data_IF_690759165511
#
_entry.id   IF_690759165511
#
_cell.length_a   1.000
_cell.length_b   1.000
_cell.length_c   1.000
_cell.angle_alpha   90.00
_cell.angle_beta   90.00
_cell.angle_gamma   90.00
#
_symmetry.space_group_name_H-M   'P 1'
#
loop_
_entity.id
_entity.type
_entity.pdbx_description
1 polymer ?
#
# COMPACT_ATOMS: atom_id res chain seq x y z
N UNK A 1 17.96 9.24 32.74
CA UNK A 1 18.54 10.28 31.64
C UNK A 1 17.62 9.68 30.28
N UNK A 2 16.31 10.35 30.03
CA UNK A 2 15.92 10.25 28.82
C UNK A 2 15.91 11.62 27.97
N UNK A 3 17.11 11.22 26.94
CA UNK A 3 17.52 12.32 25.99
C UNK A 3 17.71 11.92 25.11
N UNK A 4 16.69 11.69 24.28
CA UNK A 4 16.33 12.18 23.01
C UNK A 4 14.84 11.58 22.93
N UNK A 5 13.79 12.28 23.01
CA UNK A 5 12.65 12.27 21.95
C UNK A 5 12.87 11.97 20.63
N UNK A 6 12.45 10.89 20.20
CA UNK A 6 12.64 10.43 18.58
C UNK A 6 11.18 11.40 18.22
N UNK A 7 11.30 12.49 17.67
CA UNK A 7 10.09 13.06 16.85
C UNK A 7 10.26 12.48 15.56
N UNK A 8 8.80 11.87 15.89
CA UNK A 8 8.76 10.90 14.53
C UNK A 8 8.94 11.61 13.56
N UNK A 9 8.57 11.48 12.62
CA UNK A 9 8.73 12.53 11.32
C UNK A 9 6.96 12.03 10.85
N UNK A 10 6.29 13.60 10.65
CA UNK A 10 4.97 13.79 10.08
C UNK A 10 5.22 13.39 8.98
N UNK A 11 4.11 12.91 8.36
CA UNK A 11 3.75 12.24 7.30
C UNK A 11 1.94 12.40 6.48
N UNK A 12 2.06 13.10 5.33
CA UNK A 12 0.18 13.08 5.36
C UNK A 12 0.59 12.20 3.85
N UNK A 13 -0.30 11.47 3.56
CA UNK A 13 -0.60 10.41 2.62
C UNK A 13 -1.59 11.07 1.75
N UNK A 14 -1.14 10.88 -0.02
CA UNK A 14 -1.89 11.21 -0.88
C UNK A 14 -3.28 11.11 -0.79
N UNK A 15 -3.81 9.74 -0.43
CA UNK A 15 -5.11 9.73 -0.08
C UNK A 15 -5.70 10.25 0.95
N UNK A 16 -5.19 11.16 1.86
CA UNK A 16 -5.76 12.54 3.10
C UNK A 16 -6.38 13.51 2.02
N UNK A 17 -5.92 13.33 0.84
CA UNK A 17 -5.90 14.88 0.22
C UNK A 17 -6.51 14.47 -1.14
N UNK A 18 -6.32 13.42 -1.85
CA UNK A 18 -7.09 12.96 -2.67
C UNK A 18 -8.59 12.43 -2.96
N UNK A 19 -8.75 11.74 -1.86
CA UNK A 19 -9.94 11.84 -1.51
C UNK A 19 -11.40 12.39 -0.79
N UNK A 20 -12.14 12.99 -1.56
CA UNK A 20 -12.77 14.33 -1.18
C UNK A 20 -13.76 13.65 -0.35
N UNK A 21 -14.05 12.29 0.07
CA UNK A 21 -15.54 11.97 0.76
C UNK A 21 -14.79 10.76 1.80
N UNK A 22 -13.24 10.74 2.63
CA UNK A 22 -13.05 10.01 2.95
C UNK A 22 -13.53 8.73 3.71
N UNK A 23 -13.97 8.05 2.36
CA UNK A 23 -14.21 7.18 2.07
C UNK A 23 -13.32 6.36 1.71
N UNK A 24 -12.34 5.49 1.49
CA UNK A 24 -11.91 4.53 0.55
C UNK A 24 -12.52 3.13 -0.14
N UNK A 25 -14.20 3.19 -0.02
CA UNK A 25 -14.57 2.07 -0.46
C UNK A 25 -16.02 2.60 -1.21
N UNK A 26 -16.23 3.97 -1.06
CA UNK A 26 -16.97 4.44 -1.61
C UNK A 26 -16.98 5.08 -3.02
N UNK A 27 -17.75 5.83 -3.69
CA UNK A 27 -17.42 6.60 -5.20
C UNK A 27 -17.60 7.38 -4.55
N UNK A 28 -16.38 8.23 -4.99
CA UNK A 28 -16.45 9.79 -5.08
C UNK A 28 -17.41 10.68 -5.06
N UNK A 29 -18.08 11.58 -4.91
CA UNK A 29 -19.36 12.74 -4.77
C UNK A 29 -18.66 13.83 -5.81
N UNK A 30 -17.17 14.08 -5.64
CA UNK A 30 -16.95 15.04 -6.67
C UNK A 30 -15.56 14.35 -7.70
N UNK A 31 -15.32 15.17 -8.39
CA UNK A 31 -13.67 15.26 -9.44
C UNK A 31 -13.00 14.74 -8.12
N UNK A 32 -12.07 13.87 -8.12
CA UNK A 32 -10.40 13.61 -7.37
C UNK A 32 -9.65 14.77 -8.01
N UNK A 33 -9.18 15.44 -7.35
CA UNK A 33 -7.84 16.47 -7.92
C UNK A 33 -6.58 15.50 -8.27
N UNK A 34 -6.15 16.08 -9.72
CA UNK A 34 -5.24 15.74 -10.25
C UNK A 34 -4.12 15.50 -9.22
N UNK A 35 -3.27 14.01 -9.43
CA UNK A 35 -1.96 13.94 -8.29
C UNK A 35 -0.87 14.86 -8.87
N UNK A 36 -0.96 15.56 -9.84
CA UNK A 36 0.40 16.61 -9.80
C UNK A 36 -0.51 17.50 -9.04
N UNK A 37 -1.80 18.16 -8.27
CA UNK A 37 -1.98 18.90 -7.92
C UNK A 37 -2.14 18.99 -6.48
N UNK A 38 -2.34 17.44 -6.13
CA UNK A 38 -2.06 16.66 -5.04
C UNK A 38 -0.50 17.23 -4.51
N UNK A 39 0.72 16.51 -5.35
CA UNK A 39 1.81 16.93 -4.65
C UNK A 39 2.02 18.53 -4.92
N UNK A 40 1.35 19.14 -5.39
CA UNK A 40 2.05 20.62 -5.31
C UNK A 40 1.32 20.82 -3.87
N UNK A 41 0.06 20.39 -3.73
CA UNK A 41 -0.62 20.62 -1.78
C UNK A 41 0.32 20.35 -1.06
N UNK A 42 0.45 19.30 -1.03
CA UNK A 42 1.84 18.34 -0.10
C UNK A 42 2.95 19.12 -0.12
N UNK A 43 3.84 19.33 -1.11
CA UNK A 43 4.69 20.66 -1.32
C UNK A 43 4.80 21.93 -0.93
N UNK A 44 3.54 22.43 -0.56
CA UNK A 44 3.58 23.74 0.21
C UNK A 44 3.25 23.50 1.91
N UNK A 45 2.68 22.38 1.89
CA UNK A 45 2.77 21.51 3.34
C UNK A 45 4.27 21.70 4.25
N UNK A 46 5.05 20.83 2.80
CA UNK A 46 6.21 20.59 3.51
C UNK A 46 7.14 22.03 4.14
N UNK A 47 6.77 22.96 2.54
CA UNK A 47 7.50 24.19 2.63
C UNK A 47 7.30 24.60 3.69
N UNK A 48 6.03 24.64 4.50
CA UNK A 48 5.32 25.31 5.54
C UNK A 48 5.75 24.73 7.02
N UNK A 49 6.51 23.66 6.69
CA UNK A 49 7.04 23.07 7.80
C UNK A 49 5.99 21.56 8.95
N UNK A 50 5.24 21.65 7.70
CA UNK A 50 3.74 20.87 8.49
C UNK A 50 4.01 19.41 8.39
N UNK A 51 4.91 19.19 7.51
CA UNK A 51 5.16 17.66 6.72
C UNK A 51 6.15 17.36 6.03
N UNK A 52 7.42 16.07 6.96
CA UNK A 52 8.73 16.02 5.98
C UNK A 52 8.12 14.87 5.25
N UNK A 53 7.38 13.94 4.89
CA UNK A 53 7.43 12.85 4.20
C UNK A 53 5.89 12.53 3.90
N UNK A 54 5.75 12.23 2.77
CA UNK A 54 4.15 11.59 2.33
C UNK A 54 4.48 10.15 1.54
N UNK A 55 3.32 9.55 1.38
CA UNK A 55 3.18 7.78 0.76
C UNK A 55 1.60 8.24 -0.06
N UNK A 56 1.78 7.09 -0.76
CA UNK A 56 0.59 7.00 -1.43
C UNK A 56 0.06 5.32 -1.80
N UNK A 57 -1.08 5.62 -2.42
CA UNK A 57 -1.50 4.11 -2.96
C UNK A 57 -0.87 4.73 -4.93
N UNK A 58 -0.53 3.49 -5.49
CA UNK A 58 -0.37 3.24 -6.84
C UNK A 58 -1.18 4.21 -7.63
N UNK A 59 -2.60 3.88 -7.15
CA UNK A 59 -3.58 4.27 -8.32
C UNK A 59 -4.08 5.89 -7.63
N UNK A 60 -3.31 6.05 -6.39
CA UNK A 60 -3.50 8.28 -5.98
C UNK A 60 -2.40 8.90 -7.20
N UNK A 61 -1.27 7.73 -7.40
CA UNK A 61 -0.24 8.27 -8.65
C UNK A 61 -0.55 8.55 -10.05
N UNK A 62 -1.18 7.25 -10.45
CA UNK A 62 -1.61 6.56 -11.59
C UNK A 62 -2.80 6.13 -11.80
N UNK A 63 -3.95 6.00 -11.94
CA UNK A 63 -4.83 4.82 -12.12
C UNK A 63 -4.05 3.36 -13.27
N UNK A 64 -4.65 2.50 -12.82
CA UNK A 64 -4.27 1.13 -12.99
C UNK A 64 -5.43 0.76 -13.92
N UNK A 65 -5.00 0.62 -15.24
CA UNK A 65 -6.19 -0.40 -16.21
C UNK A 65 -5.77 -2.05 -16.56
N UNK A 66 -6.71 -2.51 -15.49
CA UNK A 66 -6.51 -4.27 -16.06
C UNK A 66 -6.15 -4.62 -17.16
N UNK A 67 -6.81 -3.96 -17.98
CA UNK A 67 -6.62 -4.34 -19.78
C UNK A 67 -5.34 -4.25 -19.80
N UNK A 68 -4.17 -3.50 -19.56
CA UNK A 68 -2.82 -3.02 -19.67
C UNK A 68 -1.87 -3.04 -18.80
N UNK A 69 -2.26 -4.62 -17.89
CA UNK A 69 -1.77 -4.30 -16.60
C UNK A 69 -0.11 -4.06 -16.59
N UNK A 70 0.65 -3.89 -17.18
CA UNK A 70 2.30 -3.70 -17.42
C UNK A 70 2.61 -2.51 -18.20
N UNK A 71 2.12 -2.09 -19.22
CA UNK A 71 3.19 -1.19 -20.17
C UNK A 71 2.95 0.54 -19.61
N UNK A 72 2.36 0.54 -18.56
CA UNK A 72 2.28 2.15 -18.49
C UNK A 72 3.67 2.75 -17.80
N UNK A 73 4.79 1.69 -17.40
CA UNK A 73 5.89 2.14 -16.87
C UNK A 73 7.20 2.11 -18.05
N UNK A 74 6.53 2.19 -19.23
CA UNK A 74 7.43 2.46 -20.21
C UNK A 74 8.22 3.87 -20.20
N UNK A 75 9.58 4.04 -20.15
CA UNK A 75 9.89 5.77 -19.97
C UNK A 75 9.45 6.50 -20.76
N UNK A 76 9.04 6.36 -22.25
CA UNK A 76 8.03 7.42 -23.32
C UNK A 76 6.79 7.36 -23.11
N UNK A 77 6.23 6.57 -22.36
CA UNK A 77 4.39 6.90 -21.81
C UNK A 77 4.50 8.12 -20.85
N UNK A 78 3.27 8.45 -21.23
CA UNK A 78 2.80 9.65 -20.32
C UNK A 78 2.53 9.06 -19.10
N UNK A 79 2.32 8.37 -18.52
CA UNK A 79 2.31 7.51 -16.88
C UNK A 79 3.47 8.06 -16.30
N UNK A 80 4.42 7.54 -17.24
CA UNK A 80 6.29 7.50 -16.38
C UNK A 80 6.43 9.10 -16.45
N UNK A 81 6.08 9.71 -17.50
CA UNK A 81 6.07 11.56 -17.19
C UNK A 81 5.60 12.00 -16.32
N UNK A 82 4.22 11.94 -15.70
CA UNK A 82 3.26 11.81 -15.15
C UNK A 82 4.37 11.60 -13.63
N UNK A 83 4.84 10.33 -13.24
CA UNK A 83 5.46 10.29 -12.23
C UNK A 83 6.98 10.80 -12.14
N UNK A 84 7.23 11.09 -12.84
CA UNK A 84 8.33 12.45 -13.11
C UNK A 84 8.29 13.44 -12.29
N UNK A 85 6.99 14.26 -13.22
CA UNK A 85 6.39 15.50 -12.74
C UNK A 85 6.41 15.21 -11.38
N UNK A 86 5.68 13.97 -10.76
CA UNK A 86 5.35 14.67 -9.32
C UNK A 86 6.72 14.60 -8.75
N UNK A 87 7.23 13.17 -8.80
CA UNK A 87 8.67 13.48 -8.00
C UNK A 87 9.12 14.88 -8.32
N UNK A 88 9.37 15.60 -9.41
CA UNK A 88 9.87 16.68 -9.23
C UNK A 88 9.42 17.83 -8.50
N UNK A 89 8.11 17.89 -8.46
CA UNK A 89 7.16 18.56 -7.59
C UNK A 89 7.61 18.46 -6.29
N UNK A 90 7.55 17.25 -5.96
CA UNK A 90 7.32 16.82 -4.14
C UNK A 90 9.04 16.88 -3.55
N UNK A 91 10.41 16.60 -4.12
CA UNK A 91 11.44 17.27 -4.45
C UNK A 91 11.97 18.90 -4.15
N UNK A 92 10.94 19.38 -5.34
CA UNK A 92 10.90 20.92 -5.01
C UNK A 92 10.63 21.41 -3.54
N UNK A 93 9.44 20.60 -3.07
CA UNK A 93 8.83 21.23 -1.72
C UNK A 93 9.83 20.39 -0.54
N UNK A 94 10.81 19.74 -0.84
CA UNK A 94 11.87 19.28 0.03
C UNK A 94 11.29 17.89 0.60
N UNK A 95 9.80 17.69 -0.15
CA UNK A 95 9.68 15.63 0.40
C UNK A 95 10.09 15.21 -0.22
N UNK A 96 9.65 14.23 0.69
CA UNK A 96 10.18 12.61 -0.07
C UNK A 96 9.11 11.19 -0.03
N UNK A 97 8.47 10.56 -0.81
CA UNK A 97 7.61 9.45 -0.60
C UNK A 97 8.79 8.25 0.17
N UNK A 98 8.07 8.07 1.43
CA UNK A 98 8.74 7.24 2.33
C UNK A 98 8.13 5.79 1.86
N UNK A 99 6.70 6.06 1.68
CA UNK A 99 5.93 4.34 1.63
C UNK A 99 5.32 4.62 0.32
N UNK A 100 5.04 3.42 -0.30
CA UNK A 100 4.11 2.80 -1.05
C UNK A 100 3.00 1.89 -0.88
N UNK A 101 1.88 2.04 -1.61
CA UNK A 101 1.01 0.63 -1.03
C UNK A 101 0.04 0.33 -1.91
N UNK A 102 -0.38 -1.16 -2.45
CA UNK A 102 -0.95 -1.26 -3.76
C UNK A 102 -2.32 -0.75 -3.24
N UNK A 103 -2.94 -0.80 -4.20
CA UNK A 103 -4.67 -0.47 -4.01
C UNK A 103 -5.91 -1.16 -4.41
N UNK A 104 -5.66 -2.62 -3.57
CA UNK A 104 -5.73 -4.14 -4.57
C UNK A 104 -7.56 -3.70 -3.72
N UNK A 105 -7.82 -3.08 -2.67
CA UNK A 105 -9.90 -2.61 -2.35
C UNK A 105 -10.51 -1.33 -3.68
N UNK A 106 -9.79 -1.15 -4.32
CA UNK A 106 -10.67 -0.18 -5.49
C UNK A 106 -11.18 -0.96 -6.84
N UNK A 107 -10.40 -1.51 -7.05
CA UNK A 107 -10.80 -2.78 -8.46
C UNK A 107 -11.90 -3.48 -7.48
N UNK A 108 -12.75 -3.34 -8.12
CA UNK A 108 -14.21 -4.77 -8.28
C UNK A 108 -13.72 -6.06 -8.10
N UNK A 109 -12.93 -6.01 -8.87
CA UNK A 109 -12.14 -7.33 -9.73
C UNK A 109 -11.99 -8.09 -8.30
N UNK A 110 -11.08 -7.42 -7.11
CA UNK A 110 -10.68 -8.07 -6.23
C UNK A 110 -11.12 -7.64 -5.01
N UNK A 111 -12.85 -8.16 -5.36
CA UNK A 111 -13.33 -7.72 -4.14
C UNK A 111 -13.41 -8.87 -3.63
N UNK A 112 -13.40 -10.69 -3.61
CA UNK A 112 -12.87 -11.86 -3.05
C UNK A 112 -11.53 -12.05 -2.58
N UNK A 113 -10.90 -10.98 -2.39
CA UNK A 113 -9.32 -10.79 -1.99
C UNK A 113 -8.68 -10.35 -3.06
N UNK A 114 -7.31 -9.76 -3.19
CA UNK A 114 -6.32 -9.64 -4.12
C UNK A 114 -5.10 -11.26 -4.20
N UNK A 115 -4.28 -10.94 -3.22
CA UNK A 115 -3.46 -12.17 -3.58
C UNK A 115 -4.07 -13.44 -2.80
N UNK A 116 -4.86 -13.22 -1.99
CA UNK A 116 -5.65 -14.44 -1.70
C UNK A 116 -6.97 -14.79 -2.28
N UNK A 117 -7.29 -14.32 -3.65
CA UNK A 117 -8.69 -14.24 -4.29
C UNK A 117 -8.70 -15.97 -4.91
N UNK A 118 -9.42 -16.56 -4.39
CA UNK A 118 -9.82 -18.51 -4.73
C UNK A 118 -9.42 -18.42 -6.07
N UNK A 119 -9.73 -17.53 -7.15
CA UNK A 119 -9.22 -17.79 -8.16
C UNK A 119 -7.56 -17.19 -8.73
N UNK A 120 -6.70 -18.23 -9.25
CA UNK A 120 -5.55 -18.08 -9.67
C UNK A 120 -5.54 -16.81 -10.31
N UNK A 121 -5.99 -16.43 -11.63
CA UNK A 121 -5.65 -15.76 -12.46
C UNK A 121 -5.86 -14.47 -11.60
N UNK A 122 -6.73 -14.26 -10.99
CA UNK A 122 -7.17 -13.05 -10.41
C UNK A 122 -6.17 -12.48 -9.05
N UNK A 123 -5.34 -14.17 -8.36
CA UNK A 123 -4.19 -13.37 -7.21
C UNK A 123 -3.17 -13.62 -8.19
N UNK A 124 -2.70 -13.92 -9.71
CA UNK A 124 -1.47 -13.72 -10.74
C UNK A 124 -2.17 -11.79 -10.98
N UNK A 125 -2.70 -12.07 -11.16
CA UNK A 125 -3.08 -10.35 -11.71
C UNK A 125 -3.17 -9.09 -10.27
N UNK A 126 -3.63 -9.34 -9.39
CA UNK A 126 -3.04 -8.99 -8.21
C UNK A 126 -1.53 -8.83 -7.73
N UNK A 127 -1.06 -9.65 -7.60
CA UNK A 127 0.97 -9.83 -7.74
C UNK A 127 1.11 -9.01 -9.25
N UNK A 128 0.70 -9.27 -10.49
CA UNK A 128 1.36 -8.35 -11.07
C UNK A 128 1.00 -6.21 -10.92
N UNK A 129 -0.67 -6.38 -10.45
CA UNK A 129 -0.45 -4.77 -9.74
C UNK A 129 0.53 -4.48 -8.55
N UNK A 130 1.32 -5.52 -8.01
CA UNK A 130 1.57 -5.31 -7.09
C UNK A 130 3.09 -4.88 -6.96
N UNK A 131 3.57 -5.83 -8.37
CA UNK A 131 5.05 -5.45 -9.21
C UNK A 131 5.41 -4.14 -9.34
N UNK A 132 3.84 -3.32 -10.07
CA UNK A 132 3.81 -2.44 -10.53
C UNK A 132 4.01 -1.17 -9.35
N UNK A 133 3.31 -1.33 -8.42
CA UNK A 133 3.61 -0.75 -7.68
C UNK A 133 4.48 -0.39 -6.76
N UNK A 134 5.79 -1.68 -6.38
CA UNK A 134 6.84 -1.73 -6.55
C UNK A 134 8.13 -0.93 -7.10
N UNK A 135 7.71 -1.06 -8.65
CA UNK A 135 8.19 -0.27 -9.94
C UNK A 135 7.77 1.32 -9.39
N UNK A 136 6.58 1.76 -9.35
CA UNK A 136 6.36 3.24 -9.31
C UNK A 136 7.44 3.71 -7.54
N UNK A 137 7.02 2.79 -6.63
CA UNK A 137 7.95 3.49 -5.67
C UNK A 137 9.20 3.32 -5.89
N UNK A 138 10.01 2.30 -6.63
CA UNK A 138 10.94 2.46 -6.96
C UNK A 138 11.75 3.70 -7.72
N UNK A 139 10.47 3.99 -8.45
CA UNK A 139 11.10 5.36 -9.76
C UNK A 139 10.87 6.51 -8.28
N UNK A 140 10.04 6.71 -7.81
CA UNK A 140 9.89 7.73 -6.42
C UNK A 140 11.08 7.97 -5.80
N UNK A 141 11.67 6.86 -5.29
CA UNK A 141 12.40 6.72 -4.07
C UNK A 141 12.01 6.61 -3.07
N UNK A 142 10.64 5.62 -2.90
CA UNK A 142 10.32 4.98 -1.47
C UNK A 142 11.30 4.29 -0.43
N UNK A 143 11.07 4.33 0.95
CA UNK A 143 12.06 3.82 1.38
C UNK A 143 11.37 2.08 1.63
N UNK A 144 9.62 2.39 1.44
CA UNK A 144 9.07 1.11 2.44
C UNK A 144 7.88 0.70 1.56
N UNK A 145 7.06 -0.93 1.78
CA UNK A 145 6.28 -0.96 0.54
C UNK A 145 5.51 -1.44 1.91
N UNK A 146 3.76 -1.11 2.18
CA UNK A 146 3.02 -2.05 2.77
C UNK A 146 2.38 -2.59 2.31
N UNK A 147 1.68 -3.43 2.43
CA UNK A 147 0.60 -4.60 2.07
C UNK A 147 -0.46 -4.11 3.20
N UNK A 148 -1.27 -3.51 2.76
CA UNK A 148 -2.54 -3.11 3.52
C UNK A 148 -2.88 -4.37 3.13
N UNK A 149 -4.16 -4.93 4.15
CA UNK A 149 -4.92 -6.60 3.64
C UNK A 149 -6.16 -6.28 2.91
N UNK A 150 -6.31 -4.90 2.78
CA UNK A 150 -7.49 -4.49 1.53
C UNK A 150 -8.84 -5.07 1.81
N UNK A 151 -9.14 -6.26 1.02
CA UNK A 151 -10.06 -7.01 0.68
C UNK A 151 -9.81 -8.60 1.09
N UNK A 152 -8.67 -8.81 1.66
CA UNK A 152 -8.16 -10.45 2.29
C UNK A 152 -8.79 -10.29 3.20
N UNK A 153 -10.06 -11.30 3.46
CA UNK A 153 -10.67 -11.45 4.68
C UNK A 153 -11.60 -12.36 4.19
N UNK A 154 -13.15 -12.54 4.98
CA UNK A 154 -13.93 -13.59 4.41
C UNK A 154 -15.81 -13.26 5.30
N UNK A 155 -16.44 -13.54 5.22
CA UNK A 155 -17.52 -13.46 5.47
C UNK A 155 -18.10 -14.37 6.01
N UNK A 156 -18.09 -15.76 5.67
CA UNK A 156 -18.83 -17.18 6.40
C UNK A 156 -17.34 -18.00 6.40
N UNK A 157 -17.54 -18.16 7.57
CA UNK A 157 -16.43 -19.11 8.59
C UNK A 157 -16.64 -20.86 7.93
N UNK A 158 -17.35 -21.20 7.61
CA UNK A 158 -17.84 -22.67 6.61
C UNK A 158 -17.27 -22.62 5.36
N UNK A 159 -17.36 -21.33 4.43
CA UNK A 159 -17.13 -21.61 3.15
C UNK A 159 -15.48 -21.01 3.10
N UNK A 160 -14.99 -20.76 3.90
CA UNK A 160 -13.25 -20.59 3.71
C UNK A 160 -12.76 -21.34 4.12
N UNK A 161 -11.67 -21.34 2.83
CA UNK A 161 -10.36 -22.59 2.84
C UNK A 161 -9.36 -21.87 3.49
N UNK A 162 -9.59 -22.01 5.13
CA UNK A 162 -8.57 -21.28 6.03
C UNK A 162 -7.14 -22.21 5.33
N UNK A 163 -7.13 -23.32 4.88
CA UNK A 163 -5.57 -23.91 4.37
C UNK A 163 -5.25 -23.52 3.56
N UNK A 164 -6.20 -22.62 2.68
CA UNK A 164 -5.02 -22.24 1.32
C UNK A 164 -4.78 -20.81 1.64
N UNK A 165 -6.24 -20.32 2.21
CA UNK A 165 -5.62 -18.40 1.82
C UNK A 165 -4.72 -17.74 2.82
N UNK A 166 -4.15 -18.28 3.84
CA UNK A 166 -2.96 -18.27 4.31
C UNK A 166 -1.62 -18.84 3.85
N UNK A 167 -2.00 -19.53 2.96
CA UNK A 167 -0.77 -20.24 1.82
C UNK A 167 -0.58 -19.20 0.73
N UNK A 168 -1.79 -18.40 0.52
CA UNK A 168 -1.84 -17.69 -0.94
C UNK A 168 -1.05 -16.68 -0.51
N UNK A 169 -1.45 -16.01 0.89
CA UNK A 169 -0.90 -14.72 1.61
C UNK A 169 0.07 -14.60 1.51
N UNK A 170 1.06 -15.96 1.94
CA UNK A 170 2.18 -15.85 2.31
C UNK A 170 3.16 -16.47 0.67
N UNK A 171 2.71 -16.76 0.36
CA UNK A 171 3.54 -16.70 -1.39
C UNK A 171 3.12 -15.09 -1.99
N UNK A 172 1.83 -14.77 -1.71
CA UNK A 172 2.11 -13.29 -2.26
C UNK A 172 2.58 -12.69 -1.73
N UNK A 173 3.37 -12.38 -0.44
CA UNK A 173 4.04 -11.47 0.50
C UNK A 173 5.40 -11.88 0.62
N UNK A 174 5.88 -13.34 -0.30
CA UNK A 174 7.14 -13.79 -0.26
C UNK A 174 7.44 -13.60 -1.66
N UNK A 175 6.72 -13.21 -2.89
CA UNK A 175 6.61 -12.75 -3.82
C UNK A 175 7.57 -11.62 -3.83
N UNK A 176 6.61 -10.89 -3.10
CA UNK A 176 7.33 -8.94 -2.94
C UNK A 176 8.96 -8.49 -2.48
N UNK A 177 8.75 -9.79 -1.74
CA UNK A 177 10.61 -9.58 -1.51
C UNK A 177 11.54 -10.39 -2.69
N UNK A 178 11.09 -11.56 -3.47
CA UNK A 178 11.54 -12.02 -4.10
C UNK A 178 11.56 -10.88 -4.97
N UNK A 179 10.31 -10.43 -6.07
CA UNK A 179 10.87 -9.40 -6.87
C UNK A 179 11.19 -7.97 -6.48
N UNK A 180 11.40 -7.26 -5.64
CA UNK A 180 12.51 -6.33 -4.70
C UNK A 180 14.13 -6.86 -4.88
N UNK A 181 13.95 -8.00 -4.85
CA UNK A 181 15.75 -8.20 -5.05
C UNK A 181 16.21 -8.78 -6.54
N UNK A 182 15.05 -9.70 -7.20
CA UNK A 182 15.32 -9.93 -8.89
C UNK A 182 14.90 -8.87 -9.30
N UNK A 183 14.42 -7.41 -8.83
CA UNK A 183 14.47 -6.58 -9.27
C UNK A 183 16.11 -5.35 -9.43
N UNK A 184 16.54 -5.88 -7.89
CA UNK A 184 17.00 -5.02 -7.18
C UNK A 184 16.96 -3.89 -6.80
N UNK A 185 15.70 -3.53 -6.27
CA UNK A 185 15.37 -2.56 -6.20
C UNK A 185 15.89 -1.81 -4.32
N UNK A 186 17.23 -1.60 -4.42
CA UNK A 186 18.28 -0.70 -3.56
C UNK A 186 17.31 0.08 -2.25
N UNK A 187 16.43 1.08 -3.04
CA UNK A 187 15.84 1.91 -2.26
C UNK A 187 15.13 1.30 -1.41
N UNK A 188 14.37 0.26 -1.29
CA UNK A 188 13.27 -0.52 -0.44
C UNK A 188 14.41 -0.97 0.97
N UNK A 189 14.18 0.01 2.01
CA UNK A 189 14.52 -1.10 3.60
C UNK A 189 13.67 -1.54 3.98
N UNK A 190 12.59 -2.48 3.60
CA UNK A 190 11.72 -2.85 4.11
C UNK A 190 10.12 -2.85 3.93
N UNK A 191 9.51 -4.08 4.05
CA UNK A 191 8.19 -3.93 3.93
C UNK A 191 7.21 -4.02 5.08
N UNK A 192 6.03 -3.84 5.42
CA UNK A 192 4.89 -3.72 6.71
C UNK A 192 3.70 -4.49 6.37
N UNK A 193 3.45 -5.14 7.32
CA UNK A 193 1.83 -5.59 7.03
C UNK A 193 0.79 -5.18 7.89
N UNK A 194 -0.28 -4.15 7.62
CA UNK A 194 -0.76 -4.03 7.97
C UNK A 194 -1.95 -4.33 8.38
N UNK A 195 -2.48 -4.60 9.73
CA UNK A 195 -3.48 -5.09 10.21
C UNK A 195 -4.40 -4.33 10.28
N UNK A 196 -5.56 -5.62 10.13
CA UNK A 196 -6.94 -4.58 10.37
C UNK A 196 -8.02 -5.71 10.54
N UNK A 197 -9.03 -5.19 11.54
CA UNK A 197 -9.70 -6.54 12.11
C UNK A 197 -10.83 -6.88 11.42
N UNK A 198 -11.64 -5.67 10.63
CA UNK A 198 -13.11 -5.82 9.87
C UNK A 198 -12.67 -4.93 8.19
N UNK A 199 -13.88 -4.49 8.00
CA UNK A 199 -13.96 -3.60 7.00
C UNK A 199 -12.68 -4.01 5.77
N UNK A 200 -13.60 -3.70 4.50
CA UNK A 200 -14.96 -4.39 4.09
C UNK A 200 -15.40 -5.89 4.42
N UNK A 201 -14.92 -6.89 4.79
CA UNK A 201 -15.58 -8.10 4.91
C UNK A 201 -15.80 -8.18 6.07
N UNK A 202 -16.61 -8.91 6.67
CA UNK A 202 -16.75 -9.25 8.09
C UNK A 202 -15.76 -9.35 8.98
N UNK A 203 -14.62 -10.16 8.11
CA UNK A 203 -13.80 -9.92 9.10
C UNK A 203 -12.31 -10.26 8.21
N UNK A 204 -11.28 -9.93 8.59
CA UNK A 204 -9.64 -9.95 8.09
C UNK A 204 -9.41 -10.88 8.35
N UNK A 205 -7.61 -11.12 7.17
CA UNK A 205 -7.00 -12.35 7.45
C UNK A 205 -5.81 -11.91 8.97
N UNK A 206 -5.47 -10.44 8.84
CA UNK A 206 -4.44 -10.35 9.61
C UNK A 206 -5.07 -9.29 10.65
N UNK A 207 -6.30 -9.76 11.69
CA UNK A 207 -6.97 -8.34 12.36
C UNK A 207 -6.23 -8.00 13.50
N UNK A 208 -5.06 -8.40 13.73
CA UNK A 208 -4.15 -7.34 15.06
C UNK A 208 -2.68 -7.44 14.67
N UNK A 209 -2.26 -6.57 15.22
CA UNK A 209 -0.68 -6.53 15.62
C UNK A 209 0.03 -7.98 15.53
N UNK A 210 -0.17 -7.99 16.86
CA UNK A 210 0.16 -9.16 17.37
C UNK A 210 0.24 -10.44 16.10
N UNK A 211 -1.28 -10.92 15.41
CA UNK A 211 -1.39 -11.72 14.32
C UNK A 211 -0.49 -11.13 13.20
N UNK A 212 0.03 -10.36 13.07
CA UNK A 212 0.54 -9.83 11.81
C UNK A 212 2.10 -10.07 12.23
N UNK A 213 2.68 -10.31 13.49
CA UNK A 213 3.85 -10.50 13.71
C UNK A 213 3.73 -12.15 13.56
N UNK A 214 3.23 -12.34 14.31
CA UNK A 214 2.84 -14.19 14.19
C UNK A 214 2.92 -14.92 12.75
N UNK A 215 2.39 -14.18 12.20
CA UNK A 215 2.37 -14.61 10.79
C UNK A 215 3.72 -14.38 9.80
N UNK A 216 4.14 -13.14 10.30
CA UNK A 216 5.69 -12.79 9.23
C UNK A 216 6.50 -13.96 9.97
N UNK A 217 6.83 -13.75 11.19
CA UNK A 217 7.67 -14.66 11.75
C UNK A 217 7.55 -16.43 11.26
N UNK A 218 6.33 -16.67 11.41
CA UNK A 218 5.87 -18.02 10.92
C UNK A 218 5.90 -18.64 9.75
N UNK A 219 5.77 -17.39 8.26
CA UNK A 219 4.74 -17.91 7.00
C UNK A 219 5.87 -17.20 6.00
N UNK A 220 6.58 -15.93 6.48
CA UNK A 220 7.42 -15.31 5.76
C UNK A 220 8.86 -16.07 5.69
N UNK A 221 9.55 -16.17 3.94
CA UNK A 221 10.96 -16.04 3.78
C UNK A 221 11.97 -15.56 4.57
N UNK A 222 11.57 -13.93 4.76
CA UNK A 222 12.27 -12.73 5.04
C UNK A 222 12.03 -12.55 6.31
N UNK A 223 11.57 -12.77 7.62
CA UNK A 223 10.60 -11.81 8.57
C UNK A 223 11.79 -10.51 8.83
N UNK A 224 12.77 -10.58 8.86
CA UNK A 224 13.79 -9.39 8.75
C UNK A 224 13.62 -8.44 8.30
N UNK A 225 13.12 -8.47 6.95
CA UNK A 225 12.35 -7.34 5.81
C UNK A 225 11.27 -7.19 6.76
N UNK A 226 10.39 -7.69 7.08
CA UNK A 226 8.91 -7.26 7.21
C UNK A 226 8.66 -7.00 9.02
N UNK A 227 7.83 -5.68 8.74
CA UNK A 227 7.29 -5.16 10.03
C UNK A 227 6.06 -5.23 9.90
N UNK A 228 5.64 -4.23 11.24
CA UNK A 228 4.11 -4.37 10.99
C UNK A 228 3.68 -2.64 11.41
N UNK A 229 2.58 -2.45 10.19
CA UNK A 229 1.89 -0.81 10.06
C UNK A 229 0.76 -0.70 11.16
N UNK A 230 0.69 -0.72 12.37
CA UNK A 230 -0.34 -0.45 13.32
C UNK A 230 -0.74 0.71 13.22
N UNK A 231 -2.41 1.01 12.94
CA UNK A 231 -3.10 1.80 13.20
C UNK A 231 -3.73 1.84 14.18
N UNK A 232 -2.96 2.33 15.70
CA UNK A 232 -3.62 2.37 17.13
C UNK A 232 -5.03 2.38 17.26
N UNK A 233 -5.55 3.55 16.35
CA UNK A 233 -6.69 3.75 16.88
C UNK A 233 -7.82 3.59 15.54
N UNK A 234 -7.84 3.36 14.59
CA UNK A 234 -9.06 3.29 13.36
C UNK A 234 -8.76 1.71 13.71
N UNK A 235 -7.71 0.79 13.52
CA UNK A 235 -7.92 -0.24 13.47
C UNK A 235 -7.65 -1.43 14.50
N UNK A 236 -6.69 -1.58 15.80
CA UNK A 236 -6.27 -1.95 16.46
C UNK A 236 -7.31 -1.37 17.99
N UNK A 237 -7.72 -0.28 18.00
CA UNK A 237 -8.78 -0.14 18.74
C UNK A 237 -9.80 -0.60 18.78
N UNK A 238 -10.33 -1.04 17.29
CA UNK A 238 -11.85 -1.98 17.28
C UNK A 238 -11.72 -3.49 17.76
N UNK A 239 -10.59 -3.47 18.24
CA UNK A 239 -9.73 -5.03 18.85
C UNK A 239 -10.52 -4.98 20.35
N UNK A 240 -10.36 -3.61 20.65
CA UNK A 240 -10.27 -3.63 22.42
C UNK A 240 -11.42 -3.28 22.55
N UNK A 241 -12.78 -3.26 22.16
CA UNK A 241 -14.01 -3.44 22.38
C UNK A 241 -14.99 -4.25 22.00
#
# INVERSE_FOLDING_TARGET
>A
MFDTMCVAARSMPFWCVANPLSDPFGGAVQPAPDALDVARMLAKAAKNGLIEMTSAHDDDLVPWDPAHPEDDLDPKSDVYKKLRAIKKVLAQGGLKINMVTCSLHGSTLFRAGGLTNPDAKLRALAARKVERCLRIGHLLGAKHYTYWVARDGFEVYEKTDFAHIYDWLAEGLNHVTGYIEKMKFTNYKGATLEPKPNEPRGAMLIPTSGHAVGFIMTRLNKPAFWGVNPELLQHEGMTLL
#
